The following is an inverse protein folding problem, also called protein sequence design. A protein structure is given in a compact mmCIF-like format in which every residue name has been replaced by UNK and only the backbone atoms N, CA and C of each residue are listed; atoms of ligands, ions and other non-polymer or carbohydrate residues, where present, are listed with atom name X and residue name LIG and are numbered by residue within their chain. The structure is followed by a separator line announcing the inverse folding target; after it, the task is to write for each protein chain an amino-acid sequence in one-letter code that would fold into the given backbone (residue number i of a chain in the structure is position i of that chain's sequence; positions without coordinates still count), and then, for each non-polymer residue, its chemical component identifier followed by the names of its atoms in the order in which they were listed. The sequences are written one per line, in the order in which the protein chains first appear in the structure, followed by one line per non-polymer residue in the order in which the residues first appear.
data_IF_439397937971
#
_entry.id   IF_439397937971
#
_cell.length_a   1.000
_cell.length_b   1.000
_cell.length_c   1.000
_cell.angle_alpha   90.00
_cell.angle_beta   90.00
_cell.angle_gamma   90.00
#
_symmetry.space_group_name_H-M   'P 1'
#
loop_
_entity.id
_entity.type
_entity.pdbx_description
1 polymer ?
#
# COMPACT_ATOMS: atom_id res chain seq x y z
N UNK A 1 -15.45 3.75 5.59
CA UNK A 1 -14.38 4.22 5.30
C UNK A 1 -13.61 5.06 5.97
N UNK A 2 -12.72 4.52 6.91
CA UNK A 2 -11.83 5.73 7.35
C UNK A 2 -11.17 6.66 6.86
N UNK A 3 -11.07 7.72 7.00
CA UNK A 3 -10.00 8.28 6.32
C UNK A 3 -8.45 7.81 6.03
N UNK A 4 -7.66 6.99 6.66
CA UNK A 4 -6.71 6.41 6.58
C UNK A 4 -6.75 5.59 5.21
N UNK A 5 -8.09 4.45 4.95
CA UNK A 5 -8.29 3.60 4.16
C UNK A 5 -8.09 4.48 2.58
N UNK A 6 -9.17 5.43 2.60
CA UNK A 6 -9.20 6.64 1.23
C UNK A 6 -8.01 7.11 1.31
N UNK A 7 -7.07 7.25 1.86
CA UNK A 7 -5.67 7.67 1.62
C UNK A 7 -5.10 7.00 1.02
N UNK A 8 -4.74 5.60 1.29
CA UNK A 8 -3.88 4.56 1.18
C UNK A 8 -4.65 3.88 -0.46
N UNK A 9 -5.77 4.25 -0.77
CA UNK A 9 -6.58 4.16 -2.19
C UNK A 9 -6.13 4.92 -3.12
N UNK A 10 -5.82 6.51 -2.58
CA UNK A 10 -5.13 7.59 -3.50
C UNK A 10 -3.94 7.37 -3.91
N UNK A 11 -3.15 6.97 -3.10
CA UNK A 11 -1.82 6.28 -3.16
C UNK A 11 -1.47 5.52 -4.35
N UNK A 12 -2.57 4.29 -3.98
CA UNK A 12 -2.53 2.85 -4.93
C UNK A 12 -3.01 3.21 -6.26
N UNK A 13 -3.99 4.35 -6.56
CA UNK A 13 -4.12 4.80 -7.88
C UNK A 13 -3.00 5.93 -8.48
N UNK A 14 -2.06 6.06 -7.69
CA UNK A 14 -1.14 6.97 -8.49
C UNK A 14 0.12 6.64 -8.72
N UNK A 15 0.17 5.10 -8.21
CA UNK A 15 1.15 4.27 -8.72
C UNK A 15 0.48 2.81 -9.94
N UNK A 16 -0.47 3.63 -10.34
CA UNK A 16 -1.13 3.14 -11.63
C UNK A 16 -2.04 2.59 -11.66
N UNK A 17 -2.68 1.60 -10.49
CA UNK A 17 -3.56 0.45 -9.63
C UNK A 17 -4.71 1.35 -10.52
N UNK A 18 -5.29 0.48 -11.28
CA UNK A 18 -7.31 0.93 -11.25
C UNK A 18 -7.96 0.32 -10.03
N UNK A 19 -9.30 1.26 -10.05
CA UNK A 19 -9.74 0.80 -8.94
C UNK A 19 -10.49 -0.66 -8.48
N UNK A 20 -10.61 -1.77 -9.95
CA UNK A 20 -11.18 -2.76 -9.80
C UNK A 20 -9.88 -3.57 -9.18
N UNK A 21 -8.48 -3.43 -9.50
CA UNK A 21 -7.33 -3.88 -8.94
C UNK A 21 -7.42 -3.83 -7.75
N UNK A 22 -7.47 -2.36 -7.35
CA UNK A 22 -7.20 -2.08 -5.66
C UNK A 22 -7.98 -2.83 -4.86
N UNK A 23 -9.46 -2.88 -5.22
CA UNK A 23 -11.20 -3.93 -4.62
C UNK A 23 -10.34 -5.19 -4.88
N UNK A 24 -10.21 -5.70 -5.76
CA UNK A 24 -9.85 -7.20 -6.27
C UNK A 24 -8.79 -7.67 -4.93
N UNK A 25 -8.18 -6.93 -3.84
CA UNK A 25 -6.54 -7.58 -3.05
C UNK A 25 -5.78 -8.65 -3.59
N UNK A 26 -5.89 -8.34 -5.16
CA UNK A 26 -4.76 -9.36 -5.60
C UNK A 26 -3.22 -9.10 -4.97
N UNK A 27 -2.53 -9.86 -5.90
CA UNK A 27 -0.96 -9.50 -5.43
C UNK A 27 -0.27 -8.49 -6.19
N UNK A 28 0.34 -7.27 -5.78
CA UNK A 28 0.84 -6.20 -6.42
C UNK A 28 1.80 -6.65 -7.36
N UNK A 29 2.51 -7.76 -6.91
CA UNK A 29 3.38 -8.17 -7.83
C UNK A 29 3.36 -9.70 -8.88
N UNK A 30 2.77 -10.66 -8.30
CA UNK A 30 2.27 -11.67 -9.07
C UNK A 30 1.32 -11.44 -10.25
N UNK A 31 0.13 -10.74 -9.68
CA UNK A 31 -1.24 -10.49 -10.47
C UNK A 31 -1.07 -9.33 -11.04
N UNK A 32 -0.80 -8.20 -10.00
CA UNK A 32 -1.05 -6.80 -11.22
C UNK A 32 0.42 -6.10 -11.71
N UNK A 33 1.35 -7.41 -11.49
CA UNK A 33 2.74 -6.98 -11.79
C UNK A 33 3.22 -5.55 -11.73
N UNK A 34 3.07 -4.82 -10.61
CA UNK A 34 4.03 -4.23 -9.65
C UNK A 34 5.53 -4.21 -9.82
N UNK A 35 6.87 -3.45 -10.13
CA UNK A 35 8.17 -3.54 -9.95
C UNK A 35 8.48 -3.41 -9.02
N UNK A 36 9.58 -3.85 -8.22
CA UNK A 36 9.91 -3.48 -7.11
C UNK A 36 10.09 -1.73 -7.17
N UNK A 37 10.71 -0.97 -8.16
CA UNK A 37 10.86 0.28 -7.82
C UNK A 37 8.98 1.13 -7.75
N UNK A 38 8.38 0.13 -8.12
CA UNK A 38 7.18 0.74 -7.86
C UNK A 38 6.46 0.60 -6.17
N UNK A 39 6.54 -0.79 -6.18
CA UNK A 39 6.71 -0.68 -4.75
C UNK A 39 7.51 0.03 -3.96
N UNK A 40 8.61 0.27 -4.32
CA UNK A 40 9.48 1.34 -2.87
C UNK A 40 9.05 1.99 -3.01
N UNK A 41 8.37 2.89 -4.20
CA UNK A 41 7.64 4.07 -4.30
C UNK A 41 6.45 3.99 -3.65
N UNK A 42 5.55 2.96 -3.79
CA UNK A 42 4.26 3.06 -2.92
C UNK A 42 4.62 3.02 -1.23
N UNK A 43 5.60 1.90 -1.12
CA UNK A 43 5.99 2.40 0.94
C UNK A 43 6.52 4.05 0.78
N UNK A 44 7.57 4.23 0.53
CA UNK A 44 8.30 5.54 0.52
C UNK A 44 6.52 6.85 0.51
N UNK A 45 5.73 6.69 0.10
CA UNK A 45 4.35 7.48 -0.35
C UNK A 45 3.94 7.29 1.38
N UNK A 46 3.64 5.84 1.70
CA UNK A 46 2.98 5.65 2.57
C UNK A 46 3.71 6.15 3.80
N UNK A 47 4.81 6.08 4.33
CA UNK A 47 5.54 6.37 4.81
C UNK A 47 5.24 8.09 4.78
N UNK A 48 5.69 8.52 3.89
CA UNK A 48 5.39 10.22 3.89
C UNK A 48 4.31 10.88 4.52
N UNK A 49 3.24 9.91 4.03
CA UNK A 49 1.83 10.15 3.66
C UNK A 49 1.32 10.15 5.62
N UNK A 50 2.00 9.28 6.33
CA UNK A 50 1.15 8.61 8.12
C UNK A 50 2.22 8.95 8.72
N UNK A 51 3.20 9.68 8.37
CA UNK A 51 4.63 10.19 9.38
C UNK A 51 5.45 8.99 9.89
N UNK A 52 5.28 8.07 9.23
CA UNK A 52 5.68 6.58 10.14
C UNK A 52 6.90 6.36 8.93
N UNK A 53 7.37 4.99 9.72
CA UNK A 53 8.85 4.03 9.03
C UNK A 53 8.22 3.09 8.77
N UNK A 54 8.33 2.52 7.51
CA UNK A 54 8.15 0.77 7.48
C UNK A 54 9.83 -0.14 6.91
N UNK A 55 10.08 -0.65 8.14
CA UNK A 55 11.57 -1.52 7.91
C UNK A 55 11.78 -2.16 6.24
N UNK A 56 12.76 -2.75 5.90
CA UNK A 56 12.76 -3.00 4.06
C UNK A 56 12.56 -4.54 4.64
N UNK A 57 12.22 -5.63 5.58
CA UNK A 57 12.02 -6.66 6.16
C UNK A 57 10.70 -6.47 5.72
N UNK A 58 9.68 -5.61 6.44
CA UNK A 58 8.46 -5.59 6.05
C UNK A 58 7.82 -5.71 4.62
N UNK A 59 8.78 -4.90 3.90
CA UNK A 59 8.10 -4.40 2.39
C UNK A 59 7.49 -6.08 1.74
N UNK A 60 7.76 -7.05 1.96
CA UNK A 60 7.77 -8.10 0.81
C UNK A 60 6.41 -8.65 1.48
N UNK A 61 6.09 -8.30 2.89
CA UNK A 61 4.50 -8.84 3.28
C UNK A 61 3.49 -7.47 2.96
N UNK A 62 3.78 -6.63 2.01
CA UNK A 62 2.61 -5.54 1.74
C UNK A 62 2.20 -6.11 0.59
N UNK A 63 2.07 -7.23 0.39
CA UNK A 63 1.51 -7.84 -0.87
C UNK A 63 0.39 -7.20 -1.92
N UNK A 64 -0.76 -7.07 -1.05
CA UNK A 64 -1.90 -6.69 -1.72
C UNK A 64 -2.59 -5.43 -0.99
N UNK A 65 -3.88 -4.87 -1.28
CA UNK A 65 -4.40 -3.89 -0.78
C UNK A 65 -5.16 -4.22 0.84
N UNK A 66 -5.75 -5.26 0.82
CA UNK A 66 -6.01 -5.49 2.30
C UNK A 66 -4.99 -5.82 3.57
N UNK A 67 -3.57 -6.42 3.03
CA UNK A 67 -2.56 -6.42 3.85
C UNK A 67 -1.98 -4.99 4.08
N UNK A 68 -1.66 -4.17 3.30
CA UNK A 68 -1.05 -2.79 3.24
C UNK A 68 -1.97 -2.01 4.35
N UNK A 69 -3.69 -2.04 4.28
CA UNK A 69 -4.10 -0.99 4.78
C UNK A 69 -4.39 -1.76 6.27
N UNK A 70 -4.59 -2.73 6.72
CA UNK A 70 -4.52 -3.22 7.86
C UNK A 70 -3.02 -3.05 8.36
N UNK A 71 -1.92 -2.96 7.97
CA UNK A 71 -0.87 -2.71 8.46
C UNK A 71 -0.43 -1.27 8.79
N UNK A 72 -0.62 -0.51 7.82
CA UNK A 72 -0.76 0.84 8.01
C UNK A 72 -1.24 1.65 8.97
N UNK A 73 -2.92 0.79 9.30
CA UNK A 73 -3.81 1.14 10.43
C UNK A 73 -3.15 0.97 11.97
N UNK A 74 -2.65 -0.48 12.13
CA UNK A 74 -1.96 -0.97 13.28
C UNK A 74 -0.60 -0.17 13.67
N UNK A 75 0.28 0.53 12.47
CA UNK A 75 0.93 1.37 13.07
C UNK A 75 0.83 2.96 13.49
N UNK A 76 -0.30 3.39 12.76
CA UNK A 76 -0.87 4.82 13.00
C UNK A 76 -2.05 5.18 13.80
N UNK A 77 -2.43 3.69 14.67
CA UNK A 77 -3.55 3.61 15.73
C UNK A 77 -2.73 2.93 16.87
N UNK A 78 -1.58 2.75 16.84
CA UNK A 78 -0.51 3.31 18.08
C UNK A 78 0.13 4.44 18.21
#
# INVERSE_FOLDING_TARGET
MNRNNELIYRILRKIGLRSHEIESGRDFKDDLGLDSIEIIYMVNLLESKFNISIPDQDIPYLKNTPITVNYINKRVSA
#
